data_IF_499171218866
#
_entry.id   IF_499171218866
#
_cell.length_a   1.000
_cell.length_b   1.000
_cell.length_c   1.000
_cell.angle_alpha   90.00
_cell.angle_beta   90.00
_cell.angle_gamma   90.00
#
_symmetry.space_group_name_H-M   'P 1'
#
loop_
_entity.id
_entity.type
_entity.pdbx_description
1 polymer ?
#
# COMPACT_ATOMS: atom_id res chain seq x y z
N UNK A 1 -7.36 12.08 0.64
CA UNK A 1 -8.50 12.17 1.19
C UNK A 1 -8.52 10.87 2.33
N UNK A 2 -8.12 10.13 3.23
CA UNK A 2 -8.75 8.65 3.41
C UNK A 2 -10.18 9.14 3.92
N UNK A 3 -11.59 8.14 3.96
CA UNK A 3 -12.79 8.38 4.03
C UNK A 3 -12.94 7.21 5.31
N UNK A 4 -12.94 8.11 6.19
CA UNK A 4 -13.71 7.28 7.03
C UNK A 4 -15.31 6.69 7.26
N UNK A 5 -15.62 5.60 6.90
CA UNK A 5 -17.07 5.46 6.44
C UNK A 5 -17.89 5.95 7.90
N UNK A 6 -19.13 6.61 7.69
CA UNK A 6 -19.60 7.94 8.92
C UNK A 6 -20.36 6.60 9.66
N UNK A 7 -20.03 5.66 10.36
CA UNK A 7 -20.33 4.29 10.49
C UNK A 7 -20.36 4.50 12.73
N UNK A 8 -21.51 4.40 12.98
CA UNK A 8 -21.37 4.44 14.82
C UNK A 8 -20.86 3.20 14.65
N UNK A 9 -19.90 2.43 15.60
CA UNK A 9 -19.73 1.54 16.13
C UNK A 9 -19.95 1.34 17.54
N UNK A 10 -20.65 0.33 18.17
CA UNK A 10 -20.51 0.00 19.09
C UNK A 10 -19.67 -0.41 19.92
N UNK A 11 -19.20 0.09 21.16
CA UNK A 11 -18.04 -0.78 21.82
C UNK A 11 -19.51 -1.66 23.35
N UNK A 12 -19.18 -3.18 22.85
CA UNK A 12 -20.20 -4.00 23.11
C UNK A 12 -19.68 -3.64 25.13
N UNK A 13 -20.68 -4.37 25.58
CA UNK A 13 -20.92 -4.15 27.17
C UNK A 13 -19.67 -4.93 27.99
N UNK A 14 -18.58 -4.29 28.35
CA UNK A 14 -17.52 -5.06 29.33
C UNK A 14 -16.15 -5.18 28.37
N UNK A 15 -16.79 -4.51 27.27
CA UNK A 15 -15.57 -4.47 26.21
C UNK A 15 -14.96 -3.50 26.27
N UNK A 16 -13.34 -3.56 26.52
CA UNK A 16 -12.56 -2.08 26.27
C UNK A 16 -12.50 -1.26 24.98
N UNK A 17 -12.62 -2.10 23.55
CA UNK A 17 -12.71 -1.54 22.78
C UNK A 17 -13.59 -1.83 21.13
N UNK A 18 -13.32 -1.38 20.58
CA UNK A 18 -13.79 -1.96 19.17
C UNK A 18 -12.85 -1.16 17.83
N UNK A 19 -12.68 -2.02 17.05
CA UNK A 19 -12.05 -1.43 15.51
C UNK A 19 -13.03 -0.76 14.34
N UNK A 20 -11.92 0.40 14.19
CA UNK A 20 -13.00 0.91 13.07
C UNK A 20 -12.48 0.83 11.69
N UNK A 21 -12.84 0.66 10.89
CA UNK A 21 -12.14 0.32 9.16
C UNK A 21 -11.71 1.73 8.54
N UNK A 22 -10.41 1.91 8.51
CA UNK A 22 -10.32 2.93 7.45
C UNK A 22 -9.76 2.86 6.49
N UNK A 23 -9.82 3.58 4.98
CA UNK A 23 -9.53 3.43 3.61
C UNK A 23 -9.08 4.67 3.39
N UNK A 24 -7.81 4.43 3.14
CA UNK A 24 -6.72 5.73 2.44
C UNK A 24 -7.66 5.49 1.08
N UNK A 25 -7.88 7.24 0.41
CA UNK A 25 -8.51 7.57 -1.25
C UNK A 25 -7.15 8.17 -1.63
N UNK A 26 -6.44 8.96 -1.06
CA UNK A 26 -5.28 9.80 -1.37
C UNK A 26 -3.85 10.03 -0.47
N UNK A 27 -2.72 10.15 -0.71
CA UNK A 27 -1.58 11.12 0.12
C UNK A 27 -2.30 12.57 0.76
N UNK A 28 -1.63 12.53 2.11
CA UNK A 28 -2.46 13.42 2.50
C UNK A 28 -2.41 13.20 4.00
N UNK A 29 -2.81 14.03 4.70
CA UNK A 29 -3.06 14.11 6.37
C UNK A 29 -4.25 14.64 6.89
N UNK A 30 -5.54 13.48 7.32
CA UNK A 30 -6.47 13.98 7.91
C UNK A 30 -6.75 13.82 9.34
N UNK A 31 -7.71 14.66 10.10
CA UNK A 31 -7.09 14.21 11.32
C UNK A 31 -8.76 13.72 11.64
N UNK A 32 -8.76 12.25 12.19
CA UNK A 32 -9.40 11.56 12.54
C UNK A 32 -10.09 11.89 13.91
N UNK A 33 -11.71 12.45 14.14
CA UNK A 33 -12.25 12.60 15.12
C UNK A 33 -12.84 11.63 15.88
N UNK A 34 -12.81 11.13 16.52
CA UNK A 34 -14.07 10.05 17.76
C UNK A 34 -14.19 10.34 18.97
N UNK A 35 -15.89 10.36 18.73
CA UNK A 35 -16.46 10.71 20.03
C UNK A 35 -17.74 9.73 20.61
N UNK A 36 -17.73 9.74 21.66
CA UNK A 36 -18.94 8.62 22.33
C UNK A 36 -20.15 9.35 22.12
N UNK A 37 -21.00 8.64 21.96
CA UNK A 37 -22.73 8.75 21.41
C UNK A 37 -23.28 8.83 23.38
N UNK A 38 -22.76 9.48 24.24
CA UNK A 38 -23.39 8.98 25.44
C UNK A 38 -22.60 9.15 26.87
N UNK A 39 -22.58 8.40 27.72
CA UNK A 39 -21.93 8.20 28.82
C UNK A 39 -20.82 9.15 29.58
N UNK A 40 -20.89 10.88 28.98
CA UNK A 40 -20.11 11.76 29.47
C UNK A 40 -18.33 11.76 29.20
N UNK A 41 -18.56 10.54 28.07
CA UNK A 41 -16.80 10.69 27.67
C UNK A 41 -16.42 11.84 26.72
N UNK A 42 -15.23 11.86 26.58
CA UNK A 42 -14.88 13.05 26.06
C UNK A 42 -14.40 12.28 24.48
N UNK A 43 -14.26 13.46 23.64
CA UNK A 43 -14.02 13.24 22.32
C UNK A 43 -12.72 13.08 22.06
N UNK A 44 -12.00 12.80 21.08
CA UNK A 44 -10.19 12.71 21.25
C UNK A 44 -10.10 12.91 19.58
N UNK A 45 -8.98 13.30 19.11
CA UNK A 45 -8.49 13.16 17.48
C UNK A 45 -7.20 12.77 17.19
N UNK A 46 -7.03 11.77 16.36
CA UNK A 46 -6.45 11.35 16.03
C UNK A 46 -5.37 11.74 14.14
N UNK A 47 -4.02 11.81 14.20
CA UNK A 47 -3.78 12.56 12.95
C UNK A 47 -3.55 11.12 12.02
N UNK A 48 -4.17 11.25 10.95
CA UNK A 48 -3.80 9.57 9.87
C UNK A 48 -2.75 10.28 8.93
N UNK A 49 -1.82 9.99 8.75
CA UNK A 49 -1.20 10.36 7.12
C UNK A 49 -1.20 9.02 6.18
N UNK A 50 -1.44 9.24 5.14
CA UNK A 50 -0.76 8.43 4.25
C UNK A 50 -0.43 9.25 3.22
N UNK A 51 0.81 8.22 2.54
CA UNK A 51 1.73 8.32 1.73
C UNK A 51 1.51 8.03 0.40
N UNK A 52 2.22 8.11 -0.56
CA UNK A 52 2.97 6.95 -1.82
C UNK A 52 4.30 6.19 -1.38
N UNK A 53 4.33 5.08 -1.46
CA UNK A 53 5.38 4.22 -1.46
C UNK A 53 6.29 4.64 -2.33
N UNK A 54 7.28 4.11 -2.33
CA UNK A 54 8.87 4.13 -3.32
C UNK A 54 8.76 2.48 -3.25
N UNK A 55 8.29 2.20 -4.64
CA UNK A 55 8.70 1.16 -5.44
C UNK A 55 10.36 0.69 -4.95
N UNK A 56 10.39 -0.69 -4.85
CA UNK A 56 12.04 -1.40 -4.67
C UNK A 56 11.70 -2.43 -5.73
N UNK A 57 12.74 -2.72 -5.80
CA UNK A 57 13.34 -4.01 -6.70
C UNK A 57 13.31 -5.11 -5.15
N UNK A 58 13.14 -5.87 -5.30
CA UNK A 58 13.45 -7.54 -4.69
C UNK A 58 14.67 -7.71 -4.72
N UNK A 59 15.51 -8.75 -4.65
CA UNK A 59 16.88 -9.72 -4.60
C UNK A 59 17.01 -9.87 -6.26
N UNK A 60 18.09 -8.76 -6.73
CA UNK A 60 18.25 -8.74 -8.06
C UNK A 60 19.92 -9.05 -7.54
N UNK A 61 19.83 -10.15 -8.95
CA UNK A 61 21.28 -10.64 -9.20
C UNK A 61 21.57 -9.14 -9.72
N UNK A 62 23.06 -9.12 -8.90
CA UNK A 62 23.97 -8.31 -9.41
C UNK A 62 24.96 -8.33 -10.38
N UNK A 63 25.09 -9.87 -11.28
CA UNK A 63 25.48 -10.38 -12.11
C UNK A 63 24.83 -11.46 -12.58
N UNK A 64 24.69 -11.66 -14.08
CA UNK A 64 24.21 -12.16 -15.10
C UNK A 64 24.91 -12.60 -16.31
N UNK A 65 25.09 -13.83 -16.44
CA UNK A 65 26.02 -14.36 -17.77
C UNK A 65 25.28 -13.91 -19.29
N UNK A 66 26.10 -14.03 -20.22
CA UNK A 66 25.47 -13.92 -21.44
C UNK A 66 24.28 -14.99 -21.74
N UNK A 67 23.28 -14.94 -22.35
CA UNK A 67 21.96 -15.82 -22.46
C UNK A 67 21.40 -16.24 -20.96
N UNK A 68 21.53 -15.63 -20.20
CA UNK A 68 21.25 -15.94 -18.67
C UNK A 68 19.93 -15.85 -18.43
N UNK A 69 18.85 -16.08 -17.59
CA UNK A 69 17.63 -14.91 -17.04
C UNK A 69 17.36 -15.09 -15.90
N UNK A 70 16.65 -13.97 -14.92
CA UNK A 70 16.66 -13.82 -13.49
C UNK A 70 15.00 -13.68 -13.48
N UNK A 71 14.42 -14.21 -12.51
CA UNK A 71 13.27 -14.25 -11.89
C UNK A 71 13.92 -12.64 -10.78
N UNK A 72 13.09 -11.90 -11.34
CA UNK A 72 13.09 -10.34 -10.17
C UNK A 72 11.54 -10.33 -9.85
N UNK A 73 11.78 -9.04 -8.96
CA UNK A 73 9.74 -8.68 -8.58
C UNK A 73 10.13 -7.53 -8.09
N UNK A 74 9.05 -6.82 -8.46
CA UNK A 74 9.04 -4.91 -7.99
C UNK A 74 7.95 -5.08 -6.71
N UNK A 75 8.18 -4.67 -5.59
CA UNK A 75 7.42 -4.39 -4.62
C UNK A 75 6.78 -2.70 -4.37
N UNK A 76 6.17 -3.26 -3.36
CA UNK A 76 4.96 -1.95 -2.84
C UNK A 76 5.40 -2.34 -1.50
N UNK A 77 5.38 -1.18 -0.75
CA UNK A 77 5.29 -1.06 0.74
C UNK A 77 4.08 -1.27 1.62
N UNK A 78 3.22 -1.37 1.07
CA UNK A 78 1.76 -1.53 0.98
C UNK A 78 0.63 -1.98 -0.01
N UNK A 79 -0.52 -2.62 0.53
CA UNK A 79 -1.51 -3.02 -1.09
C UNK A 79 -2.00 -1.86 -1.46
N UNK A 80 -2.31 -1.72 -2.53
CA UNK A 80 -4.05 -0.92 -3.09
C UNK A 80 -4.77 -1.85 -3.41
N UNK A 81 -5.69 -1.25 -3.22
CA UNK A 81 -7.19 -1.84 -3.58
C UNK A 81 -7.23 -1.89 -5.52
N UNK A 82 -6.60 -1.29 -5.81
CA UNK A 82 -6.38 -1.37 -7.39
C UNK A 82 -4.90 -1.43 -8.03
N UNK A 83 -5.56 -2.44 -9.16
CA UNK A 83 -3.98 -2.90 -9.92
C UNK A 83 -2.90 -1.61 -10.25
N UNK A 84 -1.68 -2.14 -9.91
CA UNK A 84 -0.95 -0.86 -10.33
C UNK A 84 0.09 -1.20 -11.26
N UNK A 85 0.10 -0.55 -12.48
CA UNK A 85 1.26 -0.61 -13.69
C UNK A 85 2.70 -0.14 -13.13
N UNK A 86 3.61 -0.88 -13.57
CA UNK A 86 4.59 -0.65 -13.20
C UNK A 86 5.90 -0.46 -14.86
N UNK A 87 5.81 0.95 -15.21
CA UNK A 87 6.99 1.10 -16.38
C UNK A 87 8.31 0.48 -15.97
N UNK A 88 8.56 -0.70 -16.75
CA UNK A 88 10.00 -1.12 -16.76
C UNK A 88 11.25 -0.43 -18.15
N UNK A 89 12.29 -0.14 -17.16
CA UNK A 89 13.31 0.26 -18.65
C UNK A 89 14.57 0.07 -18.56
N UNK A 90 15.34 -0.33 -19.29
CA UNK A 90 16.93 -0.90 -19.55
C UNK A 90 17.68 1.00 -20.12
N UNK A 91 18.62 1.19 -19.78
CA UNK A 91 19.11 2.37 -20.51
C UNK A 91 20.31 1.75 -21.30
N UNK A 92 20.58 0.09 -21.62
CA UNK A 92 21.14 -0.92 -22.37
C UNK A 92 20.57 -1.74 -23.03
N UNK A 93 19.94 -1.29 -24.20
CA UNK A 93 18.84 -2.71 -24.54
C UNK A 93 19.78 -3.60 -24.81
N UNK A 94 21.04 -3.64 -25.51
CA UNK A 94 21.81 -4.37 -26.13
C UNK A 94 22.75 -5.44 -24.95
N UNK A 95 22.48 -5.13 -23.86
CA UNK A 95 22.93 -5.65 -22.16
C UNK A 95 22.26 -6.33 -21.78
N UNK A 96 20.53 -5.76 -21.36
CA UNK A 96 19.84 -6.33 -20.68
C UNK A 96 18.14 -5.81 -21.22
N UNK A 97 17.72 -6.48 -21.68
CA UNK A 97 16.17 -6.59 -21.69
C UNK A 97 15.86 -6.90 -20.73
N UNK A 98 14.41 -5.89 -20.26
CA UNK A 98 13.28 -6.23 -19.22
C UNK A 98 11.98 -6.08 -19.91
N UNK A 99 10.55 -6.80 -19.75
CA UNK A 99 9.45 -6.33 -19.97
C UNK A 99 8.79 -4.80 -20.02
N UNK A 100 8.69 -4.15 -20.91
CA UNK A 100 8.25 -2.59 -20.66
C UNK A 100 7.19 -2.65 -19.58
N UNK A 101 6.57 -2.99 -19.44
CA UNK A 101 5.28 -2.92 -17.60
C UNK A 101 5.31 -4.37 -17.47
N UNK A 102 5.24 -4.19 -15.83
CA UNK A 102 4.56 -5.65 -14.96
C UNK A 102 3.11 -4.75 -14.36
N UNK A 103 2.74 -5.59 -13.70
CA UNK A 103 1.39 -5.09 -13.12
C UNK A 103 1.06 -5.99 -11.73
N UNK A 104 1.45 -5.17 -10.69
CA UNK A 104 1.10 -5.63 -9.88
C UNK A 104 -0.83 -5.70 -8.94
N UNK A 105 -0.79 -6.75 -8.94
CA UNK A 105 -2.32 -6.87 -8.58
C UNK A 105 -2.92 -5.89 -7.56
N UNK A 106 -4.19 -6.00 -7.81
CA UNK A 106 -5.14 -5.70 -6.74
C UNK A 106 -4.58 -6.62 -5.35
N UNK A 107 -4.82 -5.70 -4.14
CA UNK A 107 -4.36 -6.46 -3.28
C UNK A 107 -3.46 -7.02 -2.59
N UNK A 108 -3.07 -7.10 -3.90
CA UNK A 108 -0.89 -7.48 -3.53
C UNK A 108 0.10 -6.62 -3.31
N UNK A 109 1.50 -7.03 -2.87
CA UNK A 109 2.47 -6.27 -2.33
C UNK A 109 3.23 -6.11 -3.38
N UNK A 110 2.90 -7.18 -4.62
CA UNK A 110 4.42 -7.68 -5.53
C UNK A 110 4.17 -8.35 -6.48
N UNK A 111 5.20 -8.19 -7.53
CA UNK A 111 4.52 -9.21 -8.60
C UNK A 111 5.91 -9.50 -9.41
N UNK A 112 6.01 -10.86 -9.65
CA UNK A 112 7.60 -11.29 -10.39
C UNK A 112 7.76 -11.27 -12.10
N UNK A 113 8.54 -11.02 -12.67
CA UNK A 113 8.61 -10.96 -13.90
C UNK A 113 10.16 -11.28 -13.96
N UNK A 114 10.71 -11.92 -15.38
CA UNK A 114 11.57 -11.99 -16.08
C UNK A 114 12.07 -11.58 -17.19
#
# INVERSE_FOLDING_TARGET
MASVDSATITIPARAANAFFPIRPRAKGSVNVVFAAQGGGYKSDTTVVAVDTGQLSFGQVPTTLGPNQTAQMYVTLPFTNDSAVTVALGSTNQGVLTVPSSVVIPARSGSVFFT
#
